data_IF_362638841869
#
_entry.id   IF_362638841869
#
_cell.length_a   1.000
_cell.length_b   1.000
_cell.length_c   1.000
_cell.angle_alpha   90.00
_cell.angle_beta   90.00
_cell.angle_gamma   90.00
#
_symmetry.space_group_name_H-M   'P 1'
#
loop_
_entity.id
_entity.type
_entity.pdbx_description
1 polymer ?
#
# COMPACT_ATOMS: atom_id res chain seq x y z
N UNK A 1 1.50 30.52 -8.58
CA UNK A 1 1.90 29.38 -9.19
C UNK A 1 0.26 28.30 -9.60
N UNK A 2 -0.54 28.14 -10.26
CA UNK A 2 -1.50 27.66 -10.96
C UNK A 2 -1.49 26.15 -10.33
N UNK A 3 -2.18 25.79 -9.57
CA UNK A 3 -1.62 24.28 -8.97
C UNK A 3 -3.06 23.71 -9.39
N UNK A 4 -3.39 23.27 -11.19
CA UNK A 4 -3.70 22.43 -11.62
C UNK A 4 -4.76 21.96 -11.17
N UNK A 5 -6.06 21.61 -10.60
CA UNK A 5 -6.62 20.73 -10.27
C UNK A 5 -6.17 19.12 -10.20
N UNK A 6 -5.84 18.86 -8.71
CA UNK A 6 -5.32 17.38 -9.09
C UNK A 6 -6.43 16.64 -8.32
N UNK A 7 -6.75 16.26 -10.12
CA UNK A 7 -7.61 14.92 -10.31
C UNK A 7 -7.06 13.62 -9.46
N UNK A 8 -7.91 13.44 -7.86
CA UNK A 8 -7.32 12.50 -7.36
C UNK A 8 -7.69 10.92 -7.81
N UNK A 9 -6.57 10.29 -8.03
CA UNK A 9 -6.74 9.19 -8.98
C UNK A 9 -6.79 8.24 -7.38
N UNK A 10 -7.93 7.40 -7.50
CA UNK A 10 -8.32 6.48 -6.51
C UNK A 10 -8.98 5.60 -7.47
N UNK A 11 -8.87 4.25 -7.02
CA UNK A 11 -8.96 2.64 -7.01
C UNK A 11 -10.65 2.49 -6.47
N UNK A 12 -10.60 0.52 -7.29
CA UNK A 12 -12.11 0.40 -6.93
C UNK A 12 -12.50 0.43 -5.70
N UNK A 13 -13.20 0.25 -5.28
CA UNK A 13 -14.01 0.15 -3.65
C UNK A 13 -14.10 -1.22 -3.05
N UNK A 14 -13.49 -1.94 -4.00
CA UNK A 14 -14.00 -3.54 -4.01
C UNK A 14 -12.32 -3.98 -4.10
N UNK A 15 -11.82 -5.11 -3.11
CA UNK A 15 -11.01 -5.99 -3.42
C UNK A 15 -10.93 -7.23 -4.10
N UNK A 16 -9.61 -7.40 -4.66
CA UNK A 16 -9.71 -8.76 -5.52
C UNK A 16 -9.13 -9.49 -4.35
N UNK A 17 -9.50 -11.01 -4.87
CA UNK A 17 -9.10 -12.35 -4.10
C UNK A 17 -7.59 -12.24 -3.47
N UNK A 18 -7.75 -12.31 -2.24
CA UNK A 18 -6.42 -12.83 -1.71
C UNK A 18 -5.20 -13.26 -2.68
N UNK A 19 -4.16 -12.42 -2.76
CA UNK A 19 -3.11 -13.03 -3.21
C UNK A 19 -2.21 -14.34 -3.30
N UNK A 20 -2.03 -15.04 -4.10
CA UNK A 20 -1.17 -16.60 -4.14
C UNK A 20 -0.04 -16.73 -4.34
N UNK A 21 0.40 -17.10 -3.38
CA UNK A 21 2.23 -17.10 -3.73
C UNK A 21 2.12 -18.18 -4.99
N UNK A 22 3.31 -17.65 -6.00
CA UNK A 22 3.20 -18.44 -6.93
C UNK A 22 4.73 -19.40 -7.03
N UNK A 23 4.94 -20.42 -6.45
CA UNK A 23 6.31 -21.21 -6.32
C UNK A 23 6.87 -21.27 -7.48
N UNK A 24 8.41 -21.40 -7.52
CA UNK A 24 9.10 -21.66 -8.62
C UNK A 24 9.63 -20.51 -9.48
N UNK A 25 9.04 -19.39 -9.02
CA UNK A 25 9.70 -17.78 -9.77
C UNK A 25 10.80 -17.12 -8.69
N UNK A 26 11.48 -16.60 -9.81
CA UNK A 26 12.64 -15.96 -9.18
C UNK A 26 12.00 -14.91 -8.68
N UNK A 27 12.37 -14.06 -7.11
CA UNK A 27 11.92 -12.85 -6.62
C UNK A 27 13.25 -12.25 -5.81
N UNK A 28 12.84 -10.44 -5.90
CA UNK A 28 13.61 -9.80 -5.00
C UNK A 28 13.71 -10.57 -3.83
N UNK A 29 15.20 -10.21 -3.27
CA UNK A 29 14.83 -10.86 -1.79
C UNK A 29 14.98 -9.40 -1.18
N UNK A 30 14.73 -9.91 0.62
CA UNK A 30 13.63 -9.08 1.12
C UNK A 30 14.85 -7.84 1.81
N UNK A 31 14.10 -6.94 1.63
CA UNK A 31 14.93 -5.42 2.21
C UNK A 31 15.09 -5.27 3.55
N UNK A 32 14.94 -5.88 4.63
CA UNK A 32 14.44 -5.62 5.76
C UNK A 32 13.25 -5.00 6.34
N UNK A 33 13.58 -4.64 7.32
CA UNK A 33 12.46 -3.73 7.93
C UNK A 33 13.11 -2.74 9.19
N UNK A 34 13.34 -1.57 8.88
CA UNK A 34 14.51 -1.11 9.33
C UNK A 34 13.98 0.64 9.58
N UNK A 35 12.72 0.67 9.53
CA UNK A 35 12.00 2.10 9.19
C UNK A 35 11.96 2.44 10.93
N UNK A 36 11.99 3.67 10.82
CA UNK A 36 11.16 4.30 12.41
C UNK A 36 9.91 4.26 12.39
N UNK A 37 9.51 4.69 13.66
CA UNK A 37 7.91 5.11 13.96
C UNK A 37 7.12 6.15 12.56
N UNK A 38 8.23 7.18 12.25
CA UNK A 38 7.52 8.15 11.93
C UNK A 38 7.59 7.78 10.04
N UNK A 39 8.74 7.18 9.98
CA UNK A 39 8.97 6.66 8.58
C UNK A 39 8.10 5.38 7.92
N UNK A 40 7.69 4.37 9.01
CA UNK A 40 6.64 3.94 9.23
C UNK A 40 5.76 4.14 8.48
N UNK A 41 5.16 4.95 9.61
CA UNK A 41 3.40 6.32 9.38
C UNK A 41 3.46 6.74 7.56
N UNK A 42 4.93 7.03 7.18
CA UNK A 42 4.83 7.89 5.90
C UNK A 42 4.69 6.89 4.86
N UNK A 43 5.65 5.54 5.16
CA UNK A 43 5.14 4.68 3.90
C UNK A 43 4.13 3.82 4.04
N UNK A 44 3.19 3.94 5.36
CA UNK A 44 1.54 3.44 5.00
C UNK A 44 0.69 4.13 4.58
N UNK A 45 1.17 5.36 4.88
CA UNK A 45 0.62 6.97 4.20
C UNK A 45 0.32 6.64 2.51
N UNK A 46 1.68 5.98 2.07
CA UNK A 46 2.39 6.15 0.59
C UNK A 46 1.01 5.22 0.02
N UNK A 47 1.40 4.02 0.84
CA UNK A 47 0.82 2.93 -0.13
C UNK A 47 -0.92 3.03 0.33
N UNK A 48 -1.59 3.55 1.02
CA UNK A 48 -2.87 4.19 1.00
C UNK A 48 -3.21 5.19 0.39
N UNK A 49 -2.66 5.58 0.04
CA UNK A 49 -2.64 7.34 -0.78
C UNK A 49 -4.10 6.78 -1.87
N UNK A 50 -4.30 5.95 -3.01
CA UNK A 50 -5.00 5.27 -3.94
C UNK A 50 -6.44 4.81 -3.97
N UNK A 51 -6.30 4.47 -2.11
CA UNK A 51 -7.08 3.33 -1.51
C UNK A 51 -8.59 3.96 -1.17
N UNK A 52 -9.74 4.14 -1.42
CA UNK A 52 -10.60 4.56 -0.47
C UNK A 52 -10.43 4.09 0.75
N UNK A 53 -10.87 5.11 1.86
CA UNK A 53 -10.52 4.95 3.00
C UNK A 53 -11.46 3.86 3.92
N UNK A 54 -12.60 3.58 3.68
CA UNK A 54 -13.17 1.96 3.84
C UNK A 54 -12.59 1.17 3.94
N UNK A 55 -11.14 0.66 3.23
CA UNK A 55 -11.07 -0.01 2.92
C UNK A 55 -9.05 -0.15 3.61
N UNK A 56 -9.13 0.78 4.11
CA UNK A 56 -7.48 1.19 4.95
C UNK A 56 -7.48 0.36 6.26
N UNK A 57 -9.11 -0.07 7.16
CA UNK A 57 -8.51 -1.01 8.51
C UNK A 57 -8.59 -2.41 7.63
N UNK A 58 -8.56 -2.52 6.97
CA UNK A 58 -8.67 -4.38 6.13
C UNK A 58 -6.79 -4.10 5.63
N UNK A 59 -6.47 -2.94 4.78
CA UNK A 59 -5.39 -2.96 4.12
C UNK A 59 -4.13 -2.90 4.74
N UNK A 60 -3.87 -1.67 6.24
CA UNK A 60 -3.36 -1.52 6.86
C UNK A 60 -2.35 -2.46 7.70
N UNK A 61 -3.17 -3.27 8.37
CA UNK A 61 -2.20 -4.52 8.92
C UNK A 61 -1.89 -5.30 7.36
N UNK A 62 -2.56 -5.41 6.40
CA UNK A 62 -1.43 -6.22 5.33
C UNK A 62 -0.48 -5.47 5.28
N UNK A 63 -0.27 -4.37 4.60
CA UNK A 63 0.78 -3.85 4.24
C UNK A 63 2.08 -3.54 5.47
N UNK A 64 1.66 -4.13 6.57
CA UNK A 64 2.34 -4.18 8.04
C UNK A 64 3.12 -5.72 8.20
N UNK A 65 2.78 -6.26 7.49
CA UNK A 65 2.83 -7.69 7.57
C UNK A 65 3.85 -8.45 6.76
N UNK A 66 3.84 -7.09 5.09
CA UNK A 66 4.92 -7.66 4.14
C UNK A 66 6.42 -7.38 4.59
#
# INVERSE_FOLDING_TARGET
>A
MDTAEAKQIVLSDTLPPAPKFRDNIRRAPNRGFNLDRSDTLLALKNALRYVPEKLHDKLAPEFLEE
#
